data_IF_537185545837
#
_entry.id   IF_537185545837
#
_cell.length_a   1.000
_cell.length_b   1.000
_cell.length_c   1.000
_cell.angle_alpha   90.00
_cell.angle_beta   90.00
_cell.angle_gamma   90.00
#
_symmetry.space_group_name_H-M   'P 1'
#
loop_
_entity.id
_entity.type
_entity.pdbx_description
1 polymer ?
#
# COMPACT_ATOMS: atom_id res chain seq x y z
N UNK A 1 9.47 3.54 10.32
CA UNK A 1 9.73 4.26 9.00
C UNK A 1 8.47 4.12 7.93
N UNK A 2 8.76 5.01 7.02
CA UNK A 2 7.25 4.39 5.82
C UNK A 2 7.25 3.49 5.29
N UNK A 3 6.04 2.79 4.73
CA UNK A 3 6.17 1.78 4.08
C UNK A 3 4.76 2.17 3.64
N UNK A 4 4.92 1.47 1.54
CA UNK A 4 3.88 1.88 0.91
C UNK A 4 3.28 -0.34 0.65
N UNK A 5 2.46 -0.58 1.00
CA UNK A 5 1.86 -1.68 0.51
C UNK A 5 0.65 -1.50 -0.76
N UNK A 6 1.30 -2.30 -1.96
CA UNK A 6 0.91 -1.98 -3.22
C UNK A 6 -0.21 -3.46 -3.22
N UNK A 7 -1.43 -3.48 -3.21
CA UNK A 7 -2.23 -5.01 -3.34
C UNK A 7 -3.17 -4.37 -4.35
N UNK A 8 -3.59 -5.41 -5.02
CA UNK A 8 -4.87 -5.39 -5.59
C UNK A 8 -5.91 -5.86 -4.61
N UNK A 9 -5.57 -6.72 -3.77
CA UNK A 9 -6.60 -7.33 -2.65
C UNK A 9 -6.57 -6.71 -0.98
N UNK A 10 -7.75 -5.95 -0.63
CA UNK A 10 -7.45 -5.01 0.67
C UNK A 10 -8.54 -5.31 0.55
N UNK A 11 -9.32 -5.36 2.36
CA UNK A 11 -10.35 -5.08 3.10
C UNK A 11 -11.58 -4.63 2.00
N UNK A 12 -12.10 -4.08 1.67
CA UNK A 12 -13.55 -5.00 2.03
C UNK A 12 -13.24 -6.31 1.20
N UNK A 13 -12.36 -7.06 0.20
CA UNK A 13 -12.01 -7.97 -0.26
C UNK A 13 -11.94 -9.22 0.81
N UNK A 14 -12.58 -10.45 0.08
CA UNK A 14 -12.14 -11.64 1.47
C UNK A 14 -11.42 -12.46 0.49
N UNK A 15 -10.60 -13.22 1.26
CA UNK A 15 -9.26 -14.20 0.63
C UNK A 15 -7.98 -13.69 1.54
N UNK A 16 -7.65 -14.50 1.29
CA UNK A 16 -5.84 -14.97 2.26
C UNK A 16 -5.06 -14.02 1.51
N UNK A 17 -4.98 -13.08 0.19
CA UNK A 17 -3.77 -11.95 0.37
C UNK A 17 -4.59 -10.85 0.95
N UNK A 18 -5.64 -10.45 0.85
CA UNK A 18 -6.47 -9.33 1.60
C UNK A 18 -6.55 -9.25 3.36
N UNK A 19 -6.78 -10.46 3.55
CA UNK A 19 -6.31 -10.88 5.24
C UNK A 19 -4.67 -10.63 5.42
N UNK A 20 -4.16 -11.10 4.66
CA UNK A 20 -2.25 -10.99 5.16
C UNK A 20 -2.03 -9.35 4.94
N UNK A 21 -2.73 -9.11 3.39
CA UNK A 21 -2.29 -7.36 3.43
C UNK A 21 -2.57 -6.44 4.97
N UNK A 22 -3.85 -6.49 5.45
CA UNK A 22 -4.62 -5.91 6.67
C UNK A 22 -3.56 -6.45 7.81
N UNK A 23 -3.34 -7.55 7.76
CA UNK A 23 -2.57 -8.36 9.17
C UNK A 23 -1.37 -7.80 9.03
N UNK A 24 -0.52 -7.64 8.16
CA UNK A 24 0.54 -7.22 7.93
C UNK A 24 0.55 -5.61 8.32
N UNK A 25 -0.41 -4.45 7.44
CA UNK A 25 -0.34 -3.23 7.65
C UNK A 25 -0.52 -2.95 9.28
N UNK A 26 -1.64 -3.32 9.89
CA UNK A 26 -1.84 -3.12 11.35
C UNK A 26 -0.27 -3.51 12.33
N UNK A 27 -0.12 -4.47 11.59
CA UNK A 27 0.86 -4.88 12.59
C UNK A 27 2.29 -4.20 12.66
N UNK A 28 2.46 -3.41 11.15
CA UNK A 28 3.69 -2.51 11.16
C UNK A 28 2.94 -1.10 12.06
N UNK A 29 1.59 -0.76 11.72
CA UNK A 29 1.41 0.63 12.15
C UNK A 29 1.26 0.21 13.94
N UNK A 30 1.08 -1.11 14.49
CA UNK A 30 1.28 -1.01 15.70
C UNK A 30 2.83 -1.16 16.36
N UNK A 31 3.53 -1.34 15.39
CA UNK A 31 5.57 -0.99 15.90
C UNK A 31 5.73 -0.06 15.33
N UNK A 32 4.83 1.18 15.61
CA UNK A 32 5.22 2.31 15.32
C UNK A 32 5.47 2.79 13.62
N UNK A 33 5.49 2.12 12.58
CA UNK A 33 5.67 2.50 11.20
C UNK A 33 4.52 3.37 10.37
N UNK A 34 4.73 3.79 9.69
CA UNK A 34 3.58 4.91 8.52
C UNK A 34 3.49 4.25 7.61
N UNK A 35 2.35 3.66 7.17
CA UNK A 35 1.82 2.65 6.63
C UNK A 35 0.76 3.06 5.77
N UNK A 36 1.02 3.09 4.29
CA UNK A 36 0.00 3.26 3.26
C UNK A 36 -0.38 2.53 2.17
N UNK A 37 -1.33 1.58 2.24
CA UNK A 37 -2.10 0.69 1.26
C UNK A 37 -2.54 1.15 -0.42
N UNK A 38 -1.96 0.52 -0.90
CA UNK A 38 -2.41 1.60 -2.53
C UNK A 38 -3.10 0.07 -3.07
N UNK A 39 -4.25 0.52 -2.95
CA UNK A 39 -5.25 -1.26 -3.91
C UNK A 39 -6.83 -0.31 -4.83
N UNK A 40 -6.91 -1.38 -5.31
CA UNK A 40 -8.02 -0.88 -6.31
C UNK A 40 -9.15 0.13 -5.77
N UNK A 41 -9.10 1.13 -6.80
CA UNK A 41 -10.43 2.10 -7.00
C UNK A 41 -11.77 1.46 -6.89
N UNK A 42 -12.95 1.38 -6.33
CA UNK A 42 -14.66 1.41 -6.40
C UNK A 42 -14.73 0.05 -5.40
N UNK A 43 -14.34 -0.03 -4.19
CA UNK A 43 -14.58 -0.97 -2.79
C UNK A 43 -15.19 0.40 -1.82
N UNK A 44 -15.83 -0.08 -0.97
CA UNK A 44 -16.18 0.50 0.10
C UNK A 44 -15.05 0.19 1.34
N UNK A 45 -14.63 1.23 1.87
CA UNK A 45 -13.03 0.96 3.07
C UNK A 45 -13.56 1.24 3.83
N UNK A 46 -14.65 1.65 4.17
CA UNK A 46 -15.50 1.36 6.14
C UNK A 46 -14.40 2.82 6.37
N UNK A 47 -14.44 2.95 7.75
CA UNK A 47 -13.83 4.13 8.20
C UNK A 47 -12.32 4.17 8.06
N UNK A 48 -11.87 3.77 6.71
CA UNK A 48 -10.05 3.69 6.32
C UNK A 48 -10.37 5.13 5.90
N UNK A 49 -9.38 6.06 6.01
CA UNK A 49 -9.25 7.28 5.10
C UNK A 49 -8.51 7.10 4.25
N UNK A 50 -9.64 7.28 3.07
CA UNK A 50 -9.43 6.79 1.77
C UNK A 50 -8.45 7.91 0.92
N UNK A 51 -7.23 8.21 0.09
CA UNK A 51 -7.17 9.60 -0.77
C UNK A 51 -7.13 8.87 -1.92
N UNK A 52 -7.81 9.45 -2.85
CA UNK A 52 -7.74 9.09 -4.41
C UNK A 52 -6.74 9.55 -5.42
N UNK A 53 -5.79 8.24 -5.70
CA UNK A 53 -5.17 8.90 -6.74
C UNK A 53 -5.45 9.13 -8.16
N UNK A 54 -5.10 10.54 -8.86
CA UNK A 54 -5.87 10.78 -9.94
C UNK A 54 -4.55 10.22 -11.34
N UNK A 55 -3.66 10.42 -10.77
CA UNK A 55 -2.69 9.97 -11.70
C UNK A 55 -1.16 9.33 -11.19
N UNK A 56 -1.36 8.30 -12.27
CA UNK A 56 -0.25 6.96 -11.61
C UNK A 56 1.10 7.10 -12.57
N UNK A 57 2.03 7.70 -12.05
CA UNK A 57 3.24 7.82 -12.45
C UNK A 57 4.18 6.23 -12.06
N UNK A 58 4.59 5.42 -13.67
CA UNK A 58 4.69 4.42 -13.39
C UNK A 58 6.17 4.40 -13.04
N UNK A 59 7.14 3.99 -12.32
CA UNK A 59 8.62 4.46 -11.89
C UNK A 59 8.93 2.47 -11.98
N UNK A 60 9.04 2.81 -12.76
CA UNK A 60 10.42 1.12 -12.81
C UNK A 60 11.59 1.10 -12.14
N UNK A 61 11.79 0.78 -11.68
CA UNK A 61 12.96 0.25 -10.37
C UNK A 61 13.98 -0.73 -10.64
N UNK A 62 15.48 -0.20 -11.65
CA UNK A 62 16.39 -1.49 -11.59
C UNK A 62 16.03 -2.17 -10.63
N UNK A 63 16.42 -3.93 -10.83
CA UNK A 63 16.53 -4.68 -9.62
C UNK A 63 18.32 -4.23 -8.70
N UNK A 64 18.74 -3.83 -9.42
CA UNK A 64 20.14 -3.58 -9.29
C UNK A 64 19.95 -2.59 -8.06
N UNK A 65 19.10 -1.27 -7.83
CA UNK A 65 18.61 -0.43 -6.71
C UNK A 65 17.59 -0.87 -5.67
N UNK A 66 17.25 -2.17 -5.88
CA UNK A 66 16.48 -3.15 -4.79
C UNK A 66 17.35 -2.83 -3.60
N UNK A 67 16.33 -2.06 -2.67
CA UNK A 67 16.87 -1.44 -1.35
C UNK A 67 17.63 -0.48 -0.99
N UNK A 68 17.95 0.75 -2.10
CA UNK A 68 18.33 2.07 -2.08
C UNK A 68 17.63 3.40 -2.44
N UNK A 69 16.76 2.82 -3.50
CA UNK A 69 15.88 3.62 -4.60
C UNK A 69 15.10 4.44 -3.73
N UNK A 70 15.13 6.09 -4.26
CA UNK A 70 14.32 6.83 -3.86
C UNK A 70 13.71 6.67 -4.96
N UNK A 71 12.08 7.02 -4.84
CA UNK A 71 10.94 7.39 -5.33
C UNK A 71 11.03 9.21 -4.85
N UNK A 72 10.93 9.77 -6.13
CA UNK A 72 10.90 10.86 -6.13
C UNK A 72 9.47 11.26 -7.24
N UNK A 73 8.61 12.10 -6.94
CA UNK A 73 7.57 12.45 -7.31
C UNK A 73 7.91 13.75 -7.72
N UNK A 74 7.41 14.38 -8.92
CA UNK A 74 7.90 16.00 -9.13
C UNK A 74 6.69 17.08 -9.21
#
# INVERSE_FOLDING_TARGET
>A
MRVVLASQWFPPDVGGVSSHVRDLAYTLVRRGHEVLVLTRRGRRYGDLRVEGLSRVECASIPLSMAGRGRIASL
#
